data_IF_818106526451
#
_entry.id   IF_818106526451
#
_cell.length_a   1.000
_cell.length_b   1.000
_cell.length_c   1.000
_cell.angle_alpha   90.00
_cell.angle_beta   90.00
_cell.angle_gamma   90.00
#
_symmetry.space_group_name_H-M   'P 1'
#
loop_
_entity.id
_entity.type
_entity.pdbx_description
1 polymer ?
#
# COMPACT_ATOMS: atom_id res chain seq x y z
N UNK A 1 -12.83 -7.80 0.43
CA UNK A 1 -13.49 -6.88 0.65
C UNK A 1 -14.42 -6.90 0.47
N UNK A 2 -15.66 -5.92 0.95
CA UNK A 2 -17.27 -5.66 -0.06
C UNK A 2 -17.22 -4.64 -1.48
N UNK A 3 -16.45 -3.54 -0.81
CA UNK A 3 -16.12 -2.43 -2.18
C UNK A 3 -15.75 -2.96 -3.75
N UNK A 4 -15.91 -2.59 -4.64
CA UNK A 4 -15.80 -3.09 -6.32
C UNK A 4 -14.09 -3.16 -6.32
N UNK A 5 -13.86 -3.96 -7.02
CA UNK A 5 -12.50 -4.00 -7.84
C UNK A 5 -11.55 -2.57 -8.10
N UNK A 6 -12.85 -2.10 -8.68
CA UNK A 6 -12.39 -0.67 -9.49
C UNK A 6 -12.16 0.55 -8.35
N UNK A 7 -13.50 0.61 -7.25
CA UNK A 7 -13.20 1.78 -6.17
C UNK A 7 -11.74 1.17 -5.15
N UNK A 8 -11.84 0.15 -5.08
CA UNK A 8 -10.54 -0.20 -4.40
C UNK A 8 -9.34 0.15 -5.32
N UNK A 9 -9.22 -0.03 -6.55
CA UNK A 9 -7.84 -0.08 -7.56
C UNK A 9 -7.59 1.62 -7.35
N UNK A 10 -8.71 2.35 -7.49
CA UNK A 10 -8.86 3.37 -7.99
C UNK A 10 -8.04 4.47 -6.36
N UNK A 11 -8.66 3.72 -4.85
CA UNK A 11 -8.18 4.10 -3.60
C UNK A 11 -6.69 4.11 -3.31
N UNK A 12 -5.87 2.60 -4.52
CA UNK A 12 -4.60 2.31 -4.17
C UNK A 12 -3.84 2.88 -4.75
N UNK A 13 -4.35 3.47 -6.32
CA UNK A 13 -3.65 4.14 -7.49
C UNK A 13 -3.41 5.41 -6.91
N UNK A 14 -5.02 6.11 -6.03
CA UNK A 14 -4.81 7.29 -5.83
C UNK A 14 -4.45 6.98 -4.16
N UNK A 15 -3.41 6.61 -3.54
CA UNK A 15 -3.18 6.33 -2.22
C UNK A 15 -2.54 7.76 -2.03
N UNK A 16 -2.18 9.18 -2.81
CA UNK A 16 -1.52 9.85 -2.08
C UNK A 16 -2.67 10.76 -1.51
N UNK A 17 -3.94 10.60 -1.65
CA UNK A 17 -4.61 11.54 -1.51
C UNK A 17 -5.62 10.89 -0.61
N UNK A 18 -6.09 9.52 -0.96
CA UNK A 18 -6.82 8.72 -0.69
C UNK A 18 -7.09 8.12 1.04
N UNK A 19 -5.00 7.55 1.11
CA UNK A 19 -4.73 7.25 2.48
C UNK A 19 -4.98 8.14 3.45
N UNK A 20 -4.06 9.20 3.70
CA UNK A 20 -4.65 9.87 4.98
C UNK A 20 -5.83 10.61 4.83
N UNK A 21 -6.86 10.62 4.17
CA UNK A 21 -7.97 10.29 4.36
C UNK A 21 -9.05 9.65 4.94
N UNK A 22 -8.80 8.09 4.43
CA UNK A 22 -9.24 7.27 4.65
C UNK A 22 -9.30 5.98 5.45
N UNK A 23 -7.78 6.08 5.87
CA UNK A 23 -7.18 5.87 7.38
C UNK A 23 -6.08 6.32 8.14
N UNK A 24 -6.04 7.32 8.47
CA UNK A 24 -5.39 8.11 9.39
C UNK A 24 -5.00 7.40 10.13
N UNK A 25 -5.29 6.46 10.80
CA UNK A 25 -4.45 5.71 11.79
C UNK A 25 -3.39 5.42 11.42
N UNK A 26 -3.52 4.40 10.25
CA UNK A 26 -2.07 4.30 9.57
C UNK A 26 -1.36 4.71 8.37
N UNK A 27 -2.13 5.95 7.91
CA UNK A 27 -1.24 7.07 6.96
C UNK A 27 -1.24 8.18 7.73
N UNK A 28 -0.58 8.83 8.16
CA UNK A 28 0.10 10.55 8.60
C UNK A 28 -0.41 11.45 7.03
N UNK A 29 0.83 11.15 6.42
CA UNK A 29 0.68 11.73 4.67
C UNK A 29 1.63 10.90 4.10
N UNK A 30 1.43 10.98 2.99
CA UNK A 30 2.11 10.42 1.69
C UNK A 30 2.08 12.10 0.62
N UNK A 31 3.44 11.80 0.84
CA UNK A 31 4.53 13.45 0.06
C UNK A 31 4.88 12.58 -1.17
N UNK A 32 4.75 12.84 -2.37
CA UNK A 32 4.98 13.04 -3.75
C UNK A 32 6.30 13.81 -3.72
N UNK A 33 7.44 13.26 -3.98
CA UNK A 33 8.75 13.97 -3.78
C UNK A 33 9.32 14.03 -4.97
N UNK A 34 9.10 13.23 -6.22
CA UNK A 34 9.52 12.79 -7.53
C UNK A 34 8.35 12.08 -8.35
N UNK A 35 8.54 12.99 -9.49
CA UNK A 35 7.52 12.74 -11.01
C UNK A 35 6.19 13.27 -10.28
N UNK A 36 4.96 12.27 -10.54
CA UNK A 36 3.59 12.50 -10.67
C UNK A 36 3.22 11.80 -9.62
N UNK A 37 3.83 10.96 -8.82
CA UNK A 37 3.36 10.21 -7.68
C UNK A 37 2.38 8.75 -8.07
N UNK A 38 2.23 8.92 -9.21
CA UNK A 38 1.61 7.43 -9.74
C UNK A 38 1.98 6.61 -10.96
N UNK A 39 2.83 7.43 -11.40
CA UNK A 39 3.53 6.52 -13.05
C UNK A 39 4.95 6.01 -12.41
N UNK A 40 5.39 4.70 -13.00
CA UNK A 40 6.75 4.42 -13.13
C UNK A 40 7.92 5.10 -12.84
N UNK A 41 8.68 5.13 -11.67
CA UNK A 41 9.90 6.36 -11.67
C UNK A 41 9.51 7.16 -10.39
N UNK A 42 8.47 6.92 -9.98
CA UNK A 42 7.71 8.44 -9.27
C UNK A 42 7.97 7.80 -7.68
N UNK A 43 8.39 8.93 -6.49
CA UNK A 43 9.08 8.65 -5.59
C UNK A 43 7.87 9.42 -4.54
N UNK A 44 7.64 8.71 -3.46
CA UNK A 44 6.45 8.91 -2.43
C UNK A 44 7.39 8.31 -1.17
N UNK A 45 7.04 9.81 -0.49
CA UNK A 45 7.56 9.89 1.08
C UNK A 45 6.38 9.46 2.13
N UNK A 46 6.35 8.28 3.30
CA UNK A 46 5.52 7.83 3.38
C UNK A 46 5.63 8.47 4.90
N UNK A 47 4.62 9.22 6.13
CA UNK A 47 4.89 9.10 7.14
C UNK A 47 3.71 8.10 7.99
N UNK A 48 3.84 6.99 8.58
CA UNK A 48 2.75 6.21 8.99
C UNK A 48 2.23 6.78 10.11
N UNK A 49 0.68 6.38 10.42
CA UNK A 49 0.03 6.54 11.41
C UNK A 49 0.20 5.75 12.82
N UNK A 50 -0.07 6.43 14.08
CA UNK A 50 0.17 5.37 15.42
C UNK A 50 -0.21 3.84 14.72
N UNK A 51 -0.95 3.40 14.35
CA UNK A 51 -0.73 1.89 14.11
C UNK A 51 0.07 1.24 13.27
N UNK A 52 1.05 2.30 12.95
CA UNK A 52 2.16 1.50 11.95
C UNK A 52 3.48 1.82 12.89
N UNK A 53 3.47 3.06 13.18
CA UNK A 53 4.60 4.24 13.57
C UNK A 53 5.37 3.71 14.77
N UNK A 54 4.75 2.65 15.33
CA UNK A 54 5.88 1.96 16.37
C UNK A 54 6.32 0.98 15.75
N UNK A 55 6.42 0.89 14.63
CA UNK A 55 7.37 -0.67 13.72
C UNK A 55 7.84 0.80 12.88
N UNK A 56 7.20 0.91 12.05
CA UNK A 56 8.27 1.66 11.15
C UNK A 56 7.44 2.92 10.66
N UNK A 57 8.38 4.27 10.87
CA UNK A 57 7.67 5.69 10.85
C UNK A 57 7.60 6.00 9.52
N UNK A 58 8.68 5.76 9.06
CA UNK A 58 8.71 6.71 7.35
C UNK A 58 9.14 5.38 6.61
N UNK A 59 8.73 5.51 5.65
CA UNK A 59 8.97 4.50 4.24
C UNK A 59 9.46 5.45 2.72
N UNK A 60 10.09 4.89 2.17
CA UNK A 60 10.39 6.17 0.98
C UNK A 60 10.54 5.15 -0.19
N UNK A 61 9.33 5.03 -0.92
CA UNK A 61 9.02 4.30 -2.10
C UNK A 61 9.44 4.68 -3.12
N UNK A 62 9.45 4.02 -4.47
CA UNK A 62 9.48 4.46 -5.66
C UNK A 62 8.40 3.35 -6.10
N UNK A 63 7.75 3.74 -7.53
CA UNK A 63 6.88 3.05 -8.20
C UNK A 63 7.40 2.67 -9.14
N UNK A 64 7.65 1.49 -8.99
CA UNK A 64 8.68 0.79 -10.12
C UNK A 64 7.32 -0.32 -11.63
N UNK A 65 6.23 -0.31 -11.34
CA UNK A 65 5.08 -0.70 -12.35
C UNK A 65 3.59 -0.42 -11.75
N UNK A 66 3.37 0.00 -13.21
CA UNK A 66 1.69 -0.45 -12.88
C UNK A 66 1.24 -0.66 -13.91
N UNK A 67 0.19 -1.68 -13.65
CA UNK A 67 -0.44 -2.12 -14.70
C UNK A 67 -1.94 -2.38 -14.58
N UNK A 68 -3.07 -1.20 -15.27
CA UNK A 68 -3.75 -0.88 -14.80
C UNK A 68 -5.23 -1.63 -15.34
N UNK A 69 -4.53 -2.78 -16.33
CA UNK A 69 -5.18 -3.96 -16.89
C UNK A 69 -5.78 -4.88 -16.07
N UNK A 70 -4.57 -5.03 -15.36
CA UNK A 70 -4.67 -6.39 -14.16
C UNK A 70 -4.35 -5.82 -12.65
N UNK A 71 -4.75 -4.60 -12.65
CA UNK A 71 -4.74 -3.53 -11.13
C UNK A 71 -3.85 -4.39 -10.52
N UNK A 72 -2.53 -3.91 -10.96
CA UNK A 72 -1.24 -4.33 -10.60
C UNK A 72 -0.32 -2.89 -10.11
N UNK A 73 0.17 -2.76 -8.84
CA UNK A 73 1.25 -2.01 -8.38
C UNK A 73 2.29 -2.51 -8.19
N UNK A 74 3.79 -1.98 -8.65
CA UNK A 74 4.66 -2.69 -8.14
C UNK A 74 5.85 -1.14 -7.33
N UNK A 75 5.75 -1.80 -6.20
CA UNK A 75 7.02 -0.79 -5.23
C UNK A 75 7.87 -1.36 -4.82
N UNK A 76 9.10 -0.64 -4.93
CA UNK A 76 10.38 -0.78 -4.76
C UNK A 76 10.88 0.53 -3.26
N UNK A 77 11.44 -0.58 -2.21
CA UNK A 77 11.88 0.56 -0.80
C UNK A 77 13.40 0.89 -1.21
N UNK A 78 13.54 2.55 -0.48
CA UNK A 78 14.82 3.12 -0.68
C UNK A 78 15.61 2.44 0.34
N UNK A 79 16.90 2.58 0.48
CA UNK A 79 17.90 2.51 1.60
C UNK A 79 17.90 3.13 2.75
N UNK A 80 17.24 4.44 2.06
CA UNK A 80 17.18 6.00 3.33
C UNK A 80 16.02 5.50 4.27
N UNK A 81 14.94 4.33 3.82
CA UNK A 81 13.92 4.28 4.76
C UNK A 81 14.15 3.46 6.13
N UNK A 82 12.96 3.47 7.15
CA UNK A 82 13.06 2.75 8.01
C UNK A 82 13.20 1.05 7.51
N UNK A 83 11.98 1.18 6.65
CA UNK A 83 11.88 -0.18 6.12
C UNK A 83 13.42 -1.33 5.81
N UNK A 84 14.32 -0.58 4.80
CA UNK A 84 15.11 -0.98 4.28
C UNK A 84 16.51 -0.51 5.45
N UNK A 85 16.60 0.93 5.70
CA UNK A 85 17.49 0.86 6.51
C UNK A 85 17.81 0.21 7.93
N UNK A 86 16.63 0.37 8.19
CA UNK A 86 16.80 -0.94 9.76
C UNK A 86 16.76 -2.38 9.76
N UNK A 87 15.77 -2.64 8.75
CA UNK A 87 15.25 -3.98 9.07
C UNK A 87 15.38 -5.12 7.47
N UNK A 88 15.98 -4.95 6.54
CA UNK A 88 15.81 -5.66 5.83
C UNK A 88 17.78 -5.00 4.57
N UNK A 89 18.03 -6.02 3.93
CA UNK A 89 19.04 -5.13 3.23
C UNK A 89 18.42 -4.35 1.56
N UNK A 90 17.19 -5.40 1.24
CA UNK A 90 16.19 -4.45 -0.07
C UNK A 90 14.89 -5.81 0.10
N UNK A 91 13.92 -4.78 0.03
CA UNK A 91 12.51 -4.64 0.30
C UNK A 91 12.06 -4.36 -0.97
N UNK A 92 10.57 -5.23 -1.45
CA UNK A 92 9.73 -4.44 -2.88
C UNK A 92 8.14 -5.33 -2.60
N UNK A 93 7.32 -4.30 -2.50
CA UNK A 93 5.74 -4.69 -2.33
C UNK A 93 5.29 -4.55 -3.72
N UNK A 94 4.02 -5.79 -3.92
CA UNK A 94 3.68 -5.77 -5.01
C UNK A 94 1.88 -5.96 -4.45
N UNK A 95 0.63 -4.85 -4.79
CA UNK A 95 -0.64 -5.09 -4.62
C UNK A 95 -1.01 -5.14 -5.88
N UNK A 96 -2.42 -6.22 -5.92
CA UNK A 96 -2.95 -6.50 -6.73
C UNK A 96 -4.46 -6.48 -5.92
N UNK A 97 -5.62 -5.92 -7.18
CA UNK A 97 -6.47 -6.13 -7.02
C UNK A 97 -7.83 -6.99 -7.79
N UNK A 98 -7.94 -7.79 -7.67
CA UNK A 98 -9.12 -9.05 -8.41
C UNK A 98 -10.74 -8.36 -7.54
N UNK A 99 -11.41 -8.81 -8.89
CA UNK A 99 -12.54 -8.75 -8.34
C UNK A 99 -13.33 -10.04 -7.92
N UNK A 100 -14.04 -10.42 -6.88
CA UNK A 100 -14.49 -11.42 -6.51
C UNK A 100 -15.86 -11.96 -6.79
N UNK A 101 -16.60 -11.37 -7.74
CA UNK A 101 -17.92 -11.83 -8.15
C UNK A 101 -17.36 -11.87 -10.05
N UNK A 102 -18.28 -13.38 -10.19
CA UNK A 102 -17.89 -12.80 -11.91
C UNK A 102 -18.77 -11.54 -12.53
N UNK A 103 -17.25 -10.99 -13.18
CA UNK A 103 -17.89 -9.77 -14.33
C UNK A 103 -17.29 -8.93 -13.78
N UNK A 104 -16.26 -8.04 -15.03
CA UNK A 104 -15.86 -6.60 -14.73
C UNK A 104 -16.72 -5.27 -14.87
N UNK A 105 -17.86 -5.20 -14.69
CA UNK A 105 -18.87 -4.45 -14.73
C UNK A 105 -19.06 -3.57 -13.70
N UNK A 106 -19.51 -2.13 -14.10
CA UNK A 106 -20.18 -1.24 -13.03
C UNK A 106 -21.19 -1.40 -11.67
N UNK A 107 -21.61 -2.98 -11.70
CA UNK A 107 -22.14 -3.56 -10.90
C UNK A 107 -21.41 -4.56 -10.16
N UNK A 108 -20.71 -4.74 -10.38
CA UNK A 108 -19.62 -6.10 -9.87
C UNK A 108 -19.52 -5.53 -8.82
N UNK A 109 -19.52 -6.60 -7.50
CA UNK A 109 -19.40 -6.52 -5.61
C UNK A 109 -17.90 -7.18 -5.40
N UNK A 110 -17.68 -6.45 -4.65
CA UNK A 110 -16.35 -6.89 -3.73
C UNK A 110 -15.21 -7.22 -4.56
N UNK A 111 -13.87 -7.50 -3.83
CA UNK A 111 -12.83 -7.79 -4.15
C UNK A 111 -11.45 -8.47 -3.18
N UNK A 112 -11.35 -9.04 -4.03
CA UNK A 112 -9.69 -9.55 -3.30
C UNK A 112 -8.29 -8.63 -3.41
N UNK A 113 -7.82 -8.33 -2.29
CA UNK A 113 -6.52 -7.47 -2.27
C UNK A 113 -5.65 -8.38 -2.18
N UNK A 114 -4.42 -8.39 -3.05
CA UNK A 114 -3.29 -9.41 -2.40
C UNK A 114 -2.15 -8.40 -2.84
N UNK A 115 -1.67 -8.37 -1.03
CA UNK A 115 -0.47 -7.41 -0.65
C UNK A 115 0.80 -8.34 -0.37
N UNK A 116 1.38 -8.22 -1.54
CA UNK A 116 2.73 -9.28 -1.34
C UNK A 116 4.10 -8.45 -0.65
N UNK A 117 4.99 -8.60 0.35
CA UNK A 117 6.46 -8.08 0.49
C UNK A 117 7.29 -9.28 0.36
N UNK A 118 8.45 -8.92 -0.38
CA UNK A 118 9.59 -9.90 -0.91
C UNK A 118 10.81 -9.04 0.00
N UNK A 119 11.23 -9.53 0.01
CA UNK A 119 12.53 -8.90 0.77
C UNK A 119 13.76 -9.86 1.11
N UNK A 120 15.27 -9.52 1.57
CA UNK A 120 16.07 -10.03 1.78
C UNK A 120 16.59 -9.65 3.12
N UNK A 121 17.27 -10.47 4.25
CA UNK A 121 17.64 -10.02 5.34
C UNK A 121 19.00 -10.40 5.26
N UNK A 122 19.92 -9.56 5.91
CA UNK A 122 21.31 -9.64 6.50
C UNK A 122 21.28 -8.42 7.29
N UNK A 123 20.61 -8.29 7.93
CA UNK A 123 20.70 -7.06 9.04
C UNK A 123 20.19 -7.03 9.81
N UNK A 124 20.98 -6.38 11.09
CA UNK A 124 20.78 -6.87 12.35
C UNK A 124 19.66 -6.31 13.30
N UNK A 125 18.57 -5.78 12.12
CA UNK A 125 16.90 -5.68 13.13
C UNK A 125 15.85 -6.90 12.42
N UNK A 126 14.97 -6.54 13.59
CA UNK A 126 13.83 -7.51 12.87
C UNK A 126 12.71 -6.89 13.06
N UNK A 127 11.70 -6.89 11.63
CA UNK A 127 10.50 -6.24 11.97
C UNK A 127 9.61 -6.90 12.60
N UNK A 128 8.52 -6.90 13.16
CA UNK A 128 7.69 -8.09 13.67
C UNK A 128 6.70 -8.41 12.37
N UNK A 129 6.54 -9.18 11.46
CA UNK A 129 5.90 -8.95 10.19
C UNK A 129 4.59 -9.59 10.35
N UNK A 130 4.29 -10.32 11.75
CA UNK A 130 3.10 -10.83 11.54
C UNK A 130 2.37 -9.47 12.41
N UNK A 131 3.13 -8.66 13.31
CA UNK A 131 2.11 -7.35 13.64
C UNK A 131 1.81 -6.44 12.42
N UNK A 132 3.43 -6.53 11.72
CA UNK A 132 2.84 -5.55 10.71
C UNK A 132 1.81 -5.63 9.41
N UNK A 133 2.21 -6.88 9.45
CA UNK A 133 1.00 -7.64 8.78
C UNK A 133 -0.30 -7.34 8.83
N UNK A 134 -0.75 -8.24 10.04
CA UNK A 134 -2.13 -7.69 10.93
C UNK A 134 -2.78 -6.09 10.90
N UNK A 135 -1.42 -5.20 10.94
CA UNK A 135 -1.72 -3.93 10.85
C UNK A 135 -2.63 -3.35 9.77
N UNK A 136 -1.55 -3.99 8.36
CA UNK A 136 -1.86 -3.62 6.52
C UNK A 136 -3.46 -4.30 6.95
N UNK A 137 -3.44 -5.48 7.24
CA UNK A 137 -5.32 -5.72 6.99
C UNK A 137 -6.38 -4.84 7.01
N UNK A 138 -5.83 -4.68 9.01
CA UNK A 138 -6.74 -3.58 9.41
C UNK A 138 -7.16 -2.38 8.60
N UNK A 139 -5.98 -1.95 7.92
CA UNK A 139 -5.75 -0.84 7.13
C UNK A 139 -6.68 -0.93 5.72
N UNK A 140 -6.82 -1.89 5.03
CA UNK A 140 -7.73 -2.72 4.23
C UNK A 140 -9.09 -2.67 4.03
N UNK A 141 -8.86 -3.21 5.97
CA UNK A 141 -11.06 -2.87 6.18
C UNK A 141 -11.40 -1.91 6.54
N UNK A 142 -10.60 -0.48 6.75
CA UNK A 142 -10.79 0.57 6.84
C UNK A 142 -11.18 1.42 5.90
N UNK A 143 -10.08 1.29 4.54
CA UNK A 143 -10.37 1.57 3.49
C UNK A 143 -11.36 1.27 3.01
N UNK A 144 -11.84 -0.61 3.16
CA UNK A 144 -13.47 -0.78 2.26
C UNK A 144 -14.47 0.08 3.31
N UNK A 145 -14.54 0.03 4.63
CA UNK A 145 -15.39 0.78 5.18
C UNK A 145 -15.36 2.43 4.91
N UNK A 146 -14.55 2.84 4.36
CA UNK A 146 -14.47 4.31 4.01
C UNK A 146 -14.88 4.37 1.89
N UNK A 147 -14.76 3.45 1.81
CA UNK A 147 -15.39 2.90 0.22
C UNK A 147 -17.05 2.96 0.24
N UNK A 148 -17.36 2.18 1.21
CA UNK A 148 -18.98 1.86 1.40
C UNK A 148 -19.41 2.72 1.74
N UNK A 149 -18.66 3.93 2.44
CA UNK A 149 -19.82 5.00 2.92
C UNK A 149 -19.28 6.12 1.89
N UNK A 150 -18.87 5.97 0.76
CA UNK A 150 -17.78 7.65 0.22
C UNK A 150 -19.03 7.40 -0.93
#
# INVERSE_FOLDING_TARGET
MASSANDVWGAIFGATYVYPLAMPAHYDAILVTGRDGLTAGSIRQITYGYEIAGMVRRATEEITGVDHENRTIDLGFRNDDDIVGTFFRSASMVVKVDPNSVGDGPNSRGSNITWTLTYASDSNGSLNLKKFENATARGFETLDAYLMNA
#
